data_IF_579933965598
#
_entry.id   IF_579933965598
#
_cell.length_a   1.000
_cell.length_b   1.000
_cell.length_c   1.000
_cell.angle_alpha   90.00
_cell.angle_beta   90.00
_cell.angle_gamma   90.00
#
_symmetry.space_group_name_H-M   'P 1'
#
loop_
_entity.id
_entity.type
_entity.pdbx_description
1 polymer ?
#
# COMPACT_ATOMS: atom_id res chain seq x y z
N UNK A 1 -61.18 19.00 -2.71
CA UNK A 1 -61.20 20.61 -2.35
C UNK A 1 -60.36 21.01 -2.48
N UNK A 2 -59.28 22.05 -3.26
CA UNK A 2 -59.01 23.75 -3.08
C UNK A 2 -58.06 23.49 -1.99
N UNK A 3 -56.60 24.08 -2.50
CA UNK A 3 -56.78 25.67 -2.83
C UNK A 3 -55.06 25.61 -3.78
N UNK A 4 -55.76 26.50 -4.71
CA UNK A 4 -54.60 27.02 -5.41
C UNK A 4 -54.08 28.41 -4.54
N UNK A 5 -52.82 28.99 -4.58
CA UNK A 5 -52.51 29.82 -4.26
C UNK A 5 -50.92 30.42 -4.43
N UNK A 6 -51.10 30.90 -6.10
CA UNK A 6 -50.19 31.97 -6.16
C UNK A 6 -49.72 33.36 -5.60
N UNK A 7 -48.53 33.52 -5.35
CA UNK A 7 -47.69 34.83 -4.62
C UNK A 7 -45.98 34.30 -4.71
N UNK A 8 -45.51 34.84 -6.05
CA UNK A 8 -45.50 36.47 -6.50
C UNK A 8 -43.90 36.47 -6.83
N UNK A 9 -43.46 36.37 -7.71
CA UNK A 9 -42.11 36.45 -8.37
C UNK A 9 -41.28 37.48 -8.21
N UNK A 10 -40.96 38.38 -6.94
CA UNK A 10 -40.52 39.66 -6.81
C UNK A 10 -38.72 39.13 -7.17
N UNK A 11 -38.46 39.54 -8.11
CA UNK A 11 -36.40 40.27 -8.58
C UNK A 11 -36.54 41.57 -7.86
N UNK A 12 -35.85 41.42 -7.24
CA UNK A 12 -35.07 42.57 -6.79
C UNK A 12 -33.48 41.93 -6.06
N UNK A 13 -32.15 42.80 -7.65
CA UNK A 13 -31.02 43.14 -7.72
C UNK A 13 -30.82 44.15 -6.54
N UNK A 14 -29.97 43.81 -5.70
CA UNK A 14 -29.22 44.73 -5.14
C UNK A 14 -27.76 44.77 -4.60
N UNK A 15 -27.17 45.73 -5.55
CA UNK A 15 -25.46 45.78 -5.19
C UNK A 15 -25.35 46.62 -4.09
N UNK A 16 -24.02 46.31 -3.48
CA UNK A 16 -23.29 47.42 -3.11
C UNK A 16 -22.64 46.72 -1.49
N UNK A 17 -21.04 46.78 -1.90
CA UNK A 17 -20.26 45.88 -0.91
C UNK A 17 -20.19 47.22 0.01
N UNK A 18 -19.43 46.31 1.66
CA UNK A 18 -19.36 46.77 2.73
C UNK A 18 -18.94 46.36 3.97
N UNK A 19 -17.80 45.62 3.71
CA UNK A 19 -17.12 45.38 5.16
C UNK A 19 -18.11 45.57 6.38
N UNK A 20 -17.58 44.20 7.49
CA UNK A 20 -17.11 43.97 8.70
C UNK A 20 -17.71 42.60 9.36
N UNK A 21 -17.50 41.55 9.40
CA UNK A 21 -17.41 40.77 11.09
C UNK A 21 -18.29 40.00 10.69
N UNK A 22 -17.10 38.07 11.07
CA UNK A 22 -17.34 37.51 11.86
C UNK A 22 -17.75 36.06 11.62
N UNK A 23 -16.95 35.05 11.98
CA UNK A 23 -16.97 33.57 12.36
C UNK A 23 -17.44 33.06 11.17
N UNK A 24 -16.77 32.00 10.65
CA UNK A 24 -17.13 30.42 9.73
C UNK A 24 -15.77 30.18 9.51
N UNK A 25 -15.06 29.20 10.57
CA UNK A 25 -13.67 28.22 9.88
C UNK A 25 -13.66 27.64 9.01
N UNK A 26 -12.76 28.16 7.63
CA UNK A 26 -11.98 27.14 6.67
C UNK A 26 -11.24 27.16 7.44
N UNK A 27 -10.46 25.38 7.60
CA UNK A 27 -9.43 25.50 7.95
C UNK A 27 -9.31 23.95 7.88
N UNK A 28 -8.82 23.21 7.01
CA UNK A 28 -8.69 22.03 7.48
C UNK A 28 -8.56 20.93 6.56
N UNK A 29 -7.58 21.45 5.00
CA UNK A 29 -7.07 20.78 4.26
C UNK A 29 -5.47 20.85 3.78
N UNK A 30 -4.92 21.38 4.66
CA UNK A 30 -3.36 21.44 4.08
C UNK A 30 -2.57 21.04 4.72
N UNK A 31 -3.11 20.07 5.92
CA UNK A 31 -1.86 19.29 6.64
C UNK A 31 -1.67 17.71 6.54
N UNK A 32 -2.42 17.13 5.93
CA UNK A 32 -2.33 15.72 5.22
C UNK A 32 -1.24 15.74 4.23
N UNK A 33 -1.05 16.65 3.74
CA UNK A 33 -0.43 16.81 2.05
C UNK A 33 1.27 16.59 2.65
N UNK A 34 1.93 17.54 3.63
CA UNK A 34 3.38 17.83 4.23
C UNK A 34 3.47 16.67 5.06
N UNK A 35 2.52 15.82 5.97
CA UNK A 35 2.67 14.88 6.51
C UNK A 35 3.17 13.65 5.38
N UNK A 36 2.09 12.97 4.53
CA UNK A 36 3.04 11.92 3.57
C UNK A 36 4.20 12.44 3.00
N UNK A 37 4.56 13.34 2.48
CA UNK A 37 5.78 14.22 1.56
C UNK A 37 6.62 14.05 2.87
N UNK A 38 7.29 14.06 4.01
CA UNK A 38 8.07 13.92 4.85
C UNK A 38 8.62 12.63 5.25
N UNK A 39 7.34 11.96 5.67
CA UNK A 39 7.55 10.40 5.71
C UNK A 39 7.92 10.19 4.63
N UNK A 40 7.96 10.03 3.29
CA UNK A 40 9.18 9.04 2.39
C UNK A 40 10.32 9.53 2.03
N UNK A 41 11.14 10.92 2.62
CA UNK A 41 12.14 10.84 2.35
C UNK A 41 12.80 10.98 3.37
N UNK A 42 13.00 10.62 4.77
CA UNK A 42 13.08 10.34 5.94
C UNK A 42 12.67 8.88 6.27
N UNK A 43 11.93 8.33 5.56
CA UNK A 43 11.37 6.84 5.52
C UNK A 43 12.63 5.72 4.96
N UNK A 44 13.07 6.64 3.85
CA UNK A 44 14.53 5.79 3.26
C UNK A 44 15.74 5.78 4.10
N UNK A 45 16.01 6.40 5.10
CA UNK A 45 17.17 6.54 5.92
C UNK A 45 17.13 5.68 7.22
N UNK A 46 17.28 4.21 7.14
CA UNK A 46 17.35 3.51 8.28
C UNK A 46 18.96 2.98 8.18
N UNK A 47 19.05 2.45 9.66
CA UNK A 47 21.07 1.84 10.17
C UNK A 47 20.41 0.66 9.87
N UNK A 48 19.27 -0.44 10.23
CA UNK A 48 18.76 -1.46 10.33
C UNK A 48 16.97 -1.80 9.65
N UNK A 49 17.10 -2.59 9.69
CA UNK A 49 15.75 -3.32 8.96
C UNK A 49 15.69 -3.98 7.57
N UNK A 50 14.33 -3.05 6.90
CA UNK A 50 14.41 -4.05 6.01
C UNK A 50 14.01 -2.53 4.77
N UNK A 51 14.76 -2.45 4.03
CA UNK A 51 14.70 -1.45 2.08
C UNK A 51 13.96 -2.85 1.43
N UNK A 52 13.03 -2.24 1.22
CA UNK A 52 12.81 -3.34 -0.30
C UNK A 52 11.69 -2.39 -1.69
N UNK A 53 11.91 -3.25 -2.64
CA UNK A 53 10.67 -2.60 -3.73
C UNK A 53 9.66 -3.83 -4.33
N UNK A 54 8.62 -3.42 -3.76
CA UNK A 54 7.33 -4.08 -4.74
C UNK A 54 7.13 -3.82 -5.91
N UNK A 55 6.96 -4.95 -6.44
CA UNK A 55 7.11 -4.85 -8.34
C UNK A 55 5.64 -5.73 -8.74
N UNK A 56 5.19 -5.28 -9.62
CA UNK A 56 3.83 -5.74 -10.27
C UNK A 56 4.27 -5.80 -11.47
N UNK A 57 3.84 -7.24 -11.81
CA UNK A 57 3.53 -8.43 -13.19
C UNK A 57 2.73 -8.98 -13.51
N UNK A 58 1.67 -8.86 -14.62
CA UNK A 58 0.36 -9.32 -15.01
C UNK A 58 0.33 -9.75 -16.57
N UNK A 59 -0.57 -10.07 -16.80
CA UNK A 59 -0.88 -10.98 -18.33
C UNK A 59 0.11 -11.68 -18.73
N UNK A 60 0.03 -11.89 -20.30
CA UNK A 60 0.83 -12.97 -20.75
C UNK A 60 2.35 -12.85 -20.82
N UNK A 61 3.12 -13.47 -20.07
CA UNK A 61 4.42 -13.49 -19.68
C UNK A 61 5.10 -14.94 -20.78
N UNK A 62 4.65 -15.77 -21.20
CA UNK A 62 4.81 -16.47 -22.39
C UNK A 62 5.65 -16.32 -23.63
N UNK A 63 6.86 -16.60 -23.55
CA UNK A 63 8.27 -16.15 -24.45
C UNK A 63 7.29 -16.66 -25.76
N UNK A 64 7.80 -16.03 -26.49
CA UNK A 64 6.82 -16.02 -28.62
C UNK A 64 7.70 -15.54 -29.72
N UNK A 65 8.94 -16.67 -30.35
CA UNK A 65 9.34 -16.11 -31.41
C UNK A 65 8.91 -14.77 -32.19
N UNK A 66 7.64 -14.49 -32.36
CA UNK A 66 6.80 -13.48 -32.72
C UNK A 66 6.35 -12.57 -32.38
N UNK A 67 6.27 -12.29 -31.20
CA UNK A 67 6.33 -11.28 -30.08
C UNK A 67 7.19 -10.51 -29.82
N UNK A 68 7.13 -9.22 -29.67
CA UNK A 68 7.98 -8.32 -28.93
C UNK A 68 8.10 -8.68 -27.39
N UNK A 69 9.48 -8.94 -26.84
CA UNK A 69 9.57 -9.57 -24.82
C UNK A 69 8.63 -8.65 -24.10
N UNK A 70 7.60 -9.24 -23.36
CA UNK A 70 6.76 -8.74 -22.33
C UNK A 70 7.88 -7.15 -21.96
N UNK A 71 7.29 -6.49 -21.24
CA UNK A 71 7.72 -5.26 -20.53
C UNK A 71 8.16 -5.92 -19.11
N UNK A 72 9.32 -6.05 -18.60
CA UNK A 72 9.16 -6.18 -17.32
C UNK A 72 8.62 -6.05 -16.22
N UNK A 73 8.51 -6.56 -15.20
CA UNK A 73 7.96 -6.09 -13.50
C UNK A 73 8.30 -4.47 -13.22
N UNK A 74 6.76 -4.03 -12.91
CA UNK A 74 6.60 -2.40 -12.78
C UNK A 74 6.51 -1.85 -10.81
N UNK A 75 7.56 -1.36 -10.95
CA UNK A 75 7.16 -0.50 -8.85
C UNK A 75 5.46 -0.10 -8.85
N UNK A 76 5.05 -1.01 -7.64
CA UNK A 76 3.50 -0.14 -7.40
C UNK A 76 3.30 0.07 -5.90
N UNK A 77 2.26 0.77 -5.49
CA UNK A 77 1.98 1.13 -4.18
C UNK A 77 1.31 -0.06 -3.68
N UNK A 78 1.63 -0.23 -2.57
CA UNK A 78 0.87 -1.62 -2.13
C UNK A 78 1.18 -0.54 -0.23
N UNK A 79 0.10 -1.76 0.66
CA UNK A 79 0.33 -1.70 2.15
C UNK A 79 1.42 -3.38 2.31
N UNK A 80 2.91 -3.13 2.40
CA UNK A 80 3.91 -4.12 3.02
C UNK A 80 2.92 -4.32 4.55
N UNK A 81 2.62 -5.51 4.81
CA UNK A 81 2.79 -5.78 6.21
C UNK A 81 3.82 -6.99 6.75
N UNK A 82 4.26 -6.38 7.85
CA UNK A 82 4.97 -7.30 8.30
C UNK A 82 5.13 -8.05 9.51
N UNK A 83 4.89 -9.51 9.69
CA UNK A 83 4.56 -10.71 10.70
C UNK A 83 6.24 -10.81 11.29
N UNK A 84 5.76 -11.15 12.43
CA UNK A 84 6.89 -12.67 12.83
C UNK A 84 6.96 -13.88 11.96
N UNK A 85 8.20 -14.43 11.62
CA UNK A 85 8.49 -15.37 11.11
C UNK A 85 7.15 -16.37 10.85
N UNK A 86 6.21 -16.59 9.97
CA UNK A 86 5.02 -17.37 9.50
C UNK A 86 5.25 -18.16 8.71
N UNK A 87 4.99 -19.89 9.47
CA UNK A 87 5.29 -20.91 8.51
C UNK A 87 3.93 -21.22 7.71
N UNK A 88 3.26 -21.46 7.00
CA UNK A 88 2.34 -22.14 6.06
C UNK A 88 1.69 -23.02 6.87
N UNK A 89 1.78 -23.43 8.40
CA UNK A 89 1.04 -23.98 9.49
C UNK A 89 -0.28 -23.07 10.19
N UNK A 90 0.65 -21.97 9.38
CA UNK A 90 0.00 -21.00 10.89
C UNK A 90 -0.93 -19.85 10.18
N UNK A 91 -1.37 -20.27 8.42
CA UNK A 91 -1.81 -18.94 7.85
C UNK A 91 -2.73 -20.01 7.51
N UNK A 92 -4.14 -19.42 6.91
CA UNK A 92 -5.13 -20.35 5.96
C UNK A 92 -4.74 -19.70 4.63
N UNK A 93 -4.36 -20.64 3.46
CA UNK A 93 -4.17 -20.36 2.17
C UNK A 93 -4.87 -20.63 1.00
N UNK A 94 -4.81 -19.77 0.48
CA UNK A 94 -5.80 -20.04 -0.80
C UNK A 94 -5.19 -20.03 -2.21
N UNK A 95 -5.31 -20.93 -3.00
CA UNK A 95 -4.54 -20.52 -4.44
C UNK A 95 -3.42 -20.64 -4.51
N UNK A 96 -2.59 -21.17 -3.17
CA UNK A 96 -1.05 -21.35 -3.19
C UNK A 96 -0.41 -19.73 -2.60
N UNK A 97 -0.94 -19.01 -3.16
CA UNK A 97 -0.68 -17.17 -2.69
C UNK A 97 -1.30 -16.62 -1.95
N UNK A 98 -2.22 -16.39 -1.69
CA UNK A 98 -3.12 -15.47 -1.12
C UNK A 98 -3.30 -16.01 0.36
N UNK A 99 -3.28 -15.45 1.60
CA UNK A 99 -3.40 -15.54 2.90
C UNK A 99 -3.80 -15.17 3.83
N UNK A 100 -4.89 -15.59 4.80
CA UNK A 100 -5.65 -15.23 6.14
C UNK A 100 -5.14 -15.77 6.95
N UNK A 101 -5.97 -15.21 7.96
CA UNK A 101 -5.86 -16.02 9.99
C UNK A 101 -4.66 -15.97 10.15
N UNK A 102 -3.63 -15.56 9.93
CA UNK A 102 -2.17 -15.42 10.37
C UNK A 102 -2.05 -15.23 12.09
N UNK A 103 -1.64 -16.59 12.36
CA UNK A 103 -1.57 -16.77 13.32
C UNK A 103 0.12 -15.74 14.60
N UNK A 104 0.57 -15.60 14.00
CA UNK A 104 2.09 -14.73 14.10
C UNK A 104 1.46 -13.63 14.51
N UNK A 105 2.09 -12.35 15.01
CA UNK A 105 2.38 -11.87 15.58
C UNK A 105 2.53 -10.32 14.21
N UNK A 106 1.31 -9.69 13.75
CA UNK A 106 1.60 -8.35 13.47
C UNK A 106 2.78 -7.24 13.70
N UNK A 107 3.94 -7.37 13.17
CA UNK A 107 4.86 -6.29 13.65
C UNK A 107 4.41 -4.79 13.17
N UNK A 108 4.74 -4.63 12.13
CA UNK A 108 4.09 -3.51 11.22
C UNK A 108 3.23 -3.26 10.15
N UNK A 109 3.03 -2.19 9.91
CA UNK A 109 3.04 -2.24 8.17
C UNK A 109 3.70 -1.26 7.90
N UNK A 110 3.81 -0.83 6.18
CA UNK A 110 4.33 0.40 5.59
C UNK A 110 3.61 0.33 4.71
N UNK A 111 3.57 1.13 3.87
CA UNK A 111 2.85 2.05 2.27
C UNK A 111 4.45 2.25 1.81
N UNK A 112 4.05 1.27 0.72
CA UNK A 112 5.25 1.93 -0.42
C UNK A 112 5.48 3.32 -1.15
N UNK A 113 5.92 4.12 -2.08
CA UNK A 113 5.35 5.19 -2.84
C UNK A 113 5.40 4.34 -4.00
N UNK A 114 5.29 5.39 -4.75
CA UNK A 114 4.53 5.16 -6.40
C UNK A 114 5.61 4.02 -7.33
N UNK A 115 6.92 4.21 -6.72
CA UNK A 115 7.75 3.39 -7.54
C UNK A 115 8.20 1.78 -6.62
N UNK A 116 7.16 2.15 -5.54
CA UNK A 116 7.03 0.50 -4.76
C UNK A 116 8.14 0.84 -3.61
N UNK A 117 8.92 1.36 -4.02
CA UNK A 117 10.04 1.51 -2.67
C UNK A 117 9.14 1.59 -1.62
N UNK A 118 9.70 1.07 -0.27
CA UNK A 118 9.60 1.50 1.19
C UNK A 118 10.93 1.04 2.23
N UNK A 119 11.21 1.36 3.22
CA UNK A 119 11.84 1.14 4.55
C UNK A 119 11.27 1.21 5.80
N UNK A 120 11.79 0.21 6.25
CA UNK A 120 11.07 -0.06 7.54
C UNK A 120 12.39 -0.52 8.68
N UNK A 121 12.62 0.40 10.04
CA UNK A 121 13.68 0.02 11.19
C UNK A 121 12.92 -1.06 11.52
N UNK A 122 13.58 -1.78 11.82
CA UNK A 122 13.13 -3.44 12.92
C UNK A 122 14.25 -3.84 13.65
N UNK A 123 13.76 -4.19 14.37
CA UNK A 123 14.78 -5.34 15.52
C UNK A 123 15.43 -6.75 14.80
N UNK A 124 16.50 -6.52 15.25
CA UNK A 124 17.27 -8.27 14.76
C UNK A 124 16.34 -9.46 14.83
N UNK A 125 15.87 -10.28 13.84
CA UNK A 125 14.83 -11.33 13.85
C UNK A 125 14.79 -11.44 12.42
N UNK A 126 14.05 -12.61 12.37
CA UNK A 126 13.31 -13.54 11.31
C UNK A 126 11.35 -12.92 11.31
N UNK A 127 10.96 -12.15 10.02
CA UNK A 127 10.06 -12.25 9.57
C UNK A 127 9.29 -12.77 8.47
N UNK A 128 7.59 -12.89 8.17
CA UNK A 128 7.29 -12.56 7.14
C UNK A 128 6.74 -11.41 6.01
N UNK A 129 7.21 -11.32 4.87
CA UNK A 129 6.41 -9.60 4.60
C UNK A 129 4.95 -10.98 3.34
N UNK A 130 4.08 -9.71 3.41
CA UNK A 130 3.06 -9.92 2.49
C UNK A 130 2.83 -8.39 2.01
N UNK A 131 1.95 -8.64 0.84
CA UNK A 131 1.28 -7.42 0.72
C UNK A 131 -0.51 -7.03 0.47
N UNK A 132 -0.85 -6.43 0.59
CA UNK A 132 -2.54 -5.94 0.43
C UNK A 132 -2.76 -6.00 -0.97
N UNK A 133 -3.75 -6.78 -1.06
CA UNK A 133 -4.43 -7.32 -1.93
C UNK A 133 -5.85 -7.36 -1.85
N UNK A 134 -6.98 -7.32 -2.95
CA UNK A 134 -7.87 -7.39 -2.61
C UNK A 134 -8.54 -8.50 -2.20
N UNK A 135 -7.65 -9.66 -2.52
CA UNK A 135 -8.19 -11.23 -1.93
C UNK A 135 -7.56 -11.40 -0.83
N UNK A 136 -6.70 -10.20 -0.22
CA UNK A 136 -6.12 -11.34 1.21
C UNK A 136 -4.74 -10.21 1.09
N UNK A 137 -4.23 -11.02 1.69
CA UNK A 137 -2.46 -11.02 2.38
C UNK A 137 -1.69 -11.83 0.97
N UNK A 138 -0.81 -11.03 -0.15
CA UNK A 138 -0.55 -12.10 -1.03
C UNK A 138 0.93 -12.07 -0.68
N UNK A 139 1.24 -13.24 -0.67
CA UNK A 139 2.71 -14.01 -1.16
C UNK A 139 3.16 -15.11 -1.53
N UNK A 140 4.42 -15.17 -2.48
CA UNK A 140 4.26 -16.37 -3.38
C UNK A 140 5.65 -17.16 -3.24
N UNK A 141 6.65 -16.62 -2.35
CA UNK A 141 7.85 -16.96 -1.87
C UNK A 141 7.82 -17.78 -0.33
N UNK A 142 8.32 -19.06 -0.33
CA UNK A 142 8.37 -19.96 0.75
C UNK A 142 10.22 -20.29 1.14
N UNK A 143 10.99 -20.53 1.64
CA UNK A 143 11.67 -20.97 1.89
C UNK A 143 11.82 -22.66 2.18
N UNK A 144 12.80 -23.38 2.38
CA UNK A 144 12.37 -25.23 2.30
C UNK A 144 11.90 -25.35 3.69
N UNK A 145 11.81 -24.73 4.63
CA UNK A 145 10.73 -24.81 6.02
C UNK A 145 9.20 -25.06 5.95
N UNK A 146 8.86 -24.27 4.55
CA UNK A 146 7.88 -23.54 4.39
C UNK A 146 7.21 -22.32 5.22
N UNK A 147 8.33 -21.85 5.45
CA UNK A 147 7.96 -20.30 5.89
C UNK A 147 8.03 -19.45 4.86
N UNK A 148 6.87 -18.29 5.07
CA UNK A 148 6.01 -17.57 3.75
C UNK A 148 6.97 -16.61 3.85
N UNK A 149 7.28 -16.21 2.84
CA UNK A 149 8.54 -15.06 2.34
C UNK A 149 9.26 -14.32 3.45
N UNK A 150 9.80 -15.47 3.53
CA UNK A 150 10.45 -14.80 5.21
C UNK A 150 12.10 -14.21 4.66
N UNK A 151 12.01 -13.16 5.46
CA UNK A 151 13.40 -12.72 5.81
C UNK A 151 14.03 -12.30 6.97
N UNK A 152 15.51 -12.20 7.00
CA UNK A 152 16.34 -11.89 8.54
C UNK A 152 16.66 -10.60 8.22
N UNK A 153 16.58 -9.68 9.33
CA UNK A 153 17.59 -8.58 9.81
C UNK A 153 18.34 -9.31 10.67
N UNK A 154 19.50 -8.42 10.81
CA UNK A 154 20.89 -8.43 11.29
C UNK A 154 21.18 -7.51 11.96
N UNK A 155 21.73 -7.49 13.31
CA UNK A 155 22.28 -6.67 14.11
C UNK A 155 22.81 -4.98 12.94
N UNK A 156 22.52 -4.52 12.96
CA UNK A 156 23.10 -3.24 12.14
C UNK A 156 22.96 -3.30 10.83
N UNK A 157 22.26 -4.31 10.56
CA UNK A 157 22.42 -4.14 9.16
C UNK A 157 21.05 -3.87 8.53
N UNK A 158 20.65 -3.41 6.89
CA UNK A 158 19.32 -2.90 6.51
C UNK A 158 19.94 -4.04 5.17
N UNK A 159 18.50 -5.05 5.41
CA UNK A 159 18.03 -6.20 4.44
C UNK A 159 17.29 -6.03 3.09
N UNK A 160 18.03 -6.17 1.86
CA UNK A 160 17.53 -4.95 0.50
C UNK A 160 16.14 -6.85 0.04
N UNK A 161 15.27 -6.20 -0.11
CA UNK A 161 14.43 -7.05 -0.97
C UNK A 161 13.78 -7.08 -1.81
N UNK A 162 13.32 -7.70 -2.91
CA UNK A 162 12.47 -7.31 -4.01
C UNK A 162 10.95 -8.28 -3.98
N UNK A 163 9.98 -7.55 -4.22
CA UNK A 163 8.42 -8.71 -3.70
C UNK A 163 7.97 -8.39 -5.25
N UNK A 164 7.68 -10.01 -5.76
CA UNK A 164 7.32 -9.82 -6.95
C UNK A 164 5.72 -10.15 -6.82
N UNK A 165 4.60 -8.82 -7.04
CA UNK A 165 3.21 -9.53 -6.99
C UNK A 165 2.75 -10.16 -8.39
N UNK A 166 2.41 -11.20 -8.64
CA UNK A 166 2.47 -11.92 -9.76
C UNK A 166 1.33 -12.72 -9.99
N UNK A 167 0.36 -12.66 -9.16
CA UNK A 167 -0.95 -13.49 -9.35
C UNK A 167 -1.97 -13.56 -10.62
N UNK A 168 -1.98 -11.62 -11.26
CA UNK A 168 -2.55 -11.61 -12.11
C UNK A 168 -1.28 -12.43 -13.62
N UNK A 169 -0.30 -13.01 -13.98
CA UNK A 169 0.30 -13.09 -14.52
C UNK A 169 0.33 -14.18 -15.30
N UNK A 170 0.73 -14.66 -16.32
CA UNK A 170 0.48 -16.04 -17.29
C UNK A 170 1.85 -16.24 -17.68
N UNK A 171 2.31 -17.43 -16.84
CA UNK A 171 3.47 -17.78 -17.71
C UNK A 171 3.40 -19.08 -18.69
#
# INVERSE_FOLDING_TARGET
MGKLLLIGLSLLLTMCNGTQGTSGQEGEAQDTQQELKTQTGQQMQIKQGIRGQILWESGNRMPSPDAPPSKGPRGVERTVYIYELTNSRQATTTDGVFHTNIQTKLVTQVKTDANGNFAVNLEPGRYSLFTKEEQGLYANLFDGDMNISPVEVKEGEVTEVEFLVNHSAFY
#
